data_IF_509065806702
#
_entry.id   IF_509065806702
#
_cell.length_a   1.000
_cell.length_b   1.000
_cell.length_c   1.000
_cell.angle_alpha   90.00
_cell.angle_beta   90.00
_cell.angle_gamma   90.00
#
_symmetry.space_group_name_H-M   'P 1'
#
loop_
_entity.id
_entity.type
_entity.pdbx_description
1 polymer ?
#
# COMPACT_ATOMS: atom_id res chain seq x y z
N UNK A 1 11.24 0.95 7.25
CA UNK A 1 11.26 -0.58 6.39
C UNK A 1 12.34 0.25 5.36
N UNK A 2 13.74 -0.29 5.47
CA UNK A 2 14.74 -0.37 4.88
C UNK A 2 14.89 -1.28 3.72
N UNK A 3 14.70 -0.70 2.22
CA UNK A 3 14.55 -1.60 1.13
C UNK A 3 15.72 -3.02 1.65
N UNK A 4 15.16 -4.38 1.35
CA UNK A 4 16.50 -5.15 1.38
C UNK A 4 16.75 -5.22 -0.34
N UNK A 5 17.54 -5.92 -0.47
CA UNK A 5 18.53 -6.25 -1.57
C UNK A 5 17.44 -7.18 -2.62
N UNK A 6 16.15 -7.56 -2.41
CA UNK A 6 14.74 -7.79 -3.09
C UNK A 6 13.68 -7.02 -3.36
N UNK A 7 13.85 -5.85 -2.86
CA UNK A 7 12.87 -4.55 -3.11
C UNK A 7 13.15 -4.05 -3.91
N UNK A 8 11.80 -4.20 -5.16
CA UNK A 8 11.51 -3.36 -6.28
C UNK A 8 10.82 -1.94 -5.87
N UNK A 9 11.19 -0.85 -5.75
CA UNK A 9 10.68 0.49 -5.57
C UNK A 9 9.84 1.06 -6.67
N UNK A 10 8.38 1.45 -6.60
CA UNK A 10 7.67 1.45 -7.73
C UNK A 10 7.20 2.94 -7.24
N UNK A 11 7.50 4.22 -8.11
CA UNK A 11 6.56 5.48 -7.90
C UNK A 11 5.46 5.59 -8.54
N UNK A 12 4.33 5.82 -8.01
CA UNK A 12 3.14 5.90 -8.69
C UNK A 12 2.14 7.51 -8.14
N UNK A 13 1.59 7.98 -9.30
CA UNK A 13 1.01 9.44 -9.09
C UNK A 13 -0.05 9.02 -8.73
N UNK A 14 -0.93 9.47 -7.37
CA UNK A 14 -1.75 9.60 -6.84
C UNK A 14 -2.47 11.05 -6.89
N UNK A 15 -3.66 11.51 -6.54
CA UNK A 15 -4.52 12.40 -6.72
C UNK A 15 -4.27 13.10 -4.96
N UNK A 16 -3.99 13.96 -4.23
CA UNK A 16 -3.32 14.33 -3.35
C UNK A 16 -4.71 13.98 -2.14
N UNK A 17 -5.87 13.87 -2.49
CA UNK A 17 -7.00 13.62 -1.41
C UNK A 17 -7.44 12.11 -1.36
N UNK A 18 -6.59 11.23 -2.46
CA UNK A 18 -6.42 9.72 -2.15
C UNK A 18 -5.41 9.69 -1.33
N UNK A 19 -4.41 10.46 -1.72
CA UNK A 19 -3.19 9.94 -0.70
C UNK A 19 -3.56 10.46 0.92
N UNK A 20 -4.05 11.63 1.68
CA UNK A 20 -4.59 11.56 2.31
C UNK A 20 -5.87 10.60 3.18
N UNK A 21 -6.31 10.56 2.35
CA UNK A 21 -7.34 8.84 2.69
C UNK A 21 -6.65 7.86 2.94
N UNK A 22 -5.66 7.69 2.40
CA UNK A 22 -4.64 6.24 2.80
C UNK A 22 -4.33 6.22 4.15
N UNK A 23 -3.53 7.62 3.88
CA UNK A 23 -2.97 7.65 5.22
C UNK A 23 -3.41 8.08 6.51
N UNK A 24 -4.73 8.11 6.63
CA UNK A 24 -5.21 8.38 7.44
C UNK A 24 -6.14 6.61 7.92
N UNK A 25 -5.93 5.73 6.58
CA UNK A 25 -6.26 4.47 7.14
C UNK A 25 -5.10 3.97 7.20
N UNK A 26 -4.00 4.50 7.18
CA UNK A 26 -2.44 3.43 7.51
C UNK A 26 -2.41 3.82 9.11
N UNK A 27 -2.66 4.74 9.53
CA UNK A 27 -2.57 5.12 11.30
C UNK A 27 -3.40 4.42 11.89
N UNK A 28 -5.01 4.74 10.97
CA UNK A 28 -5.66 3.33 12.33
C UNK A 28 -4.89 1.90 12.36
N UNK A 29 -4.91 1.61 10.80
CA UNK A 29 -4.02 -0.10 11.49
C UNK A 29 -2.35 0.21 12.05
N UNK A 30 -2.14 1.12 12.39
CA UNK A 30 -1.22 1.51 12.81
C UNK A 30 0.37 1.38 11.86
N UNK A 31 0.14 1.11 10.42
CA UNK A 31 0.71 0.83 9.55
C UNK A 31 1.33 2.44 8.56
N UNK A 32 2.61 2.18 8.20
CA UNK A 32 3.13 3.26 7.30
C UNK A 32 2.45 3.42 5.73
N UNK A 33 2.45 4.37 5.09
CA UNK A 33 1.68 4.70 3.65
C UNK A 33 2.12 3.10 3.05
N UNK A 34 3.47 2.87 2.69
CA UNK A 34 3.45 1.58 1.78
C UNK A 34 3.72 0.69 2.22
N UNK A 35 3.45 0.68 3.69
CA UNK A 35 3.23 -1.29 3.86
C UNK A 35 1.50 -1.41 4.04
N UNK A 36 0.65 -0.52 3.93
CA UNK A 36 -0.65 -0.20 4.27
C UNK A 36 -1.15 -0.36 2.19
N UNK A 37 -0.61 0.27 1.75
CA UNK A 37 -1.05 0.21 0.23
C UNK A 37 -0.40 -1.24 -0.66
N UNK A 38 1.01 -1.74 0.00
CA UNK A 38 1.36 -3.51 -0.06
C UNK A 38 0.22 -4.27 0.39
N UNK A 39 -0.04 -4.15 1.34
CA UNK A 39 -1.15 -5.45 2.03
C UNK A 39 -2.32 -4.84 1.20
N UNK A 40 -2.91 -3.45 0.95
CA UNK A 40 -4.13 -3.39 0.06
C UNK A 40 -4.04 -4.18 -1.25
N UNK A 41 -3.03 -3.88 -1.81
CA UNK A 41 -2.73 -4.57 -3.07
C UNK A 41 -3.08 -6.00 -2.83
N UNK A 42 -2.26 -6.65 -2.24
CA UNK A 42 -1.62 -8.19 -1.66
C UNK A 42 -3.46 -9.07 -1.48
N UNK A 43 -4.32 -8.02 -0.72
CA UNK A 43 -5.67 -8.10 -0.27
C UNK A 43 -6.69 -8.71 -1.48
N UNK A 44 -6.36 -7.27 -2.65
CA UNK A 44 -7.11 -7.10 -3.74
C UNK A 44 -6.84 -8.33 -5.17
N UNK A 45 -5.43 -8.75 -4.67
CA UNK A 45 -4.69 -9.62 -6.19
C UNK A 45 -5.29 -11.21 -5.39
N UNK A 46 -5.12 -11.18 -3.93
CA UNK A 46 -5.77 -12.78 -3.67
C UNK A 46 -7.60 -12.74 -3.77
N UNK A 47 -8.26 -11.67 -3.68
CA UNK A 47 -9.66 -12.00 -4.35
C UNK A 47 -10.20 -11.91 -5.65
N UNK A 48 -8.84 -11.74 -6.63
CA UNK A 48 -9.37 -12.07 -7.72
C UNK A 48 -8.33 -13.58 -8.13
N UNK A 49 -7.66 -13.90 -7.36
CA UNK A 49 -7.41 -15.37 -7.47
C UNK A 49 -8.07 -16.62 -7.64
N UNK A 50 -9.27 -15.82 -6.67
CA UNK A 50 -10.12 -16.58 -6.27
C UNK A 50 -11.29 -16.75 -6.64
N UNK A 51 -11.88 -16.65 -8.29
CA UNK A 51 -12.85 -15.93 -9.59
C UNK A 51 -12.20 -17.18 -10.58
#
# INVERSE_FOLDING_TARGET
MSPTKNTTVRSVRIPDDISEWINRRAKRKKLSFSAWANWAFKVALRSHKGR
#
